data_IF_110599424375
#
_entry.id   IF_110599424375
#
_cell.length_a   1.000
_cell.length_b   1.000
_cell.length_c   1.000
_cell.angle_alpha   90.00
_cell.angle_beta   90.00
_cell.angle_gamma   90.00
#
_symmetry.space_group_name_H-M   'P 1'
#
loop_
_entity.id
_entity.type
_entity.pdbx_description
1 polymer ?
#
# COMPACT_ATOMS: atom_id res chain seq x y z
N UNK A 1 -14.89 -24.60 -70.64
CA UNK A 1 -14.30 -24.31 -69.38
C UNK A 1 -13.86 -26.14 -68.90
N UNK A 2 -14.37 -26.70 -68.65
CA UNK A 2 -14.33 -28.75 -68.50
C UNK A 2 -12.54 -29.02 -68.94
N UNK A 3 -12.73 -28.82 -70.21
CA UNK A 3 -11.18 -29.06 -70.75
C UNK A 3 -9.74 -28.47 -70.40
N UNK A 4 -10.00 -27.26 -69.61
CA UNK A 4 -9.17 -26.63 -68.99
C UNK A 4 -9.08 -27.19 -67.33
N UNK A 5 -10.22 -27.55 -67.04
CA UNK A 5 -10.07 -28.02 -65.65
C UNK A 5 -9.52 -29.28 -65.50
N UNK A 6 -9.50 -29.74 -66.70
CA UNK A 6 -9.28 -31.41 -66.19
C UNK A 6 -7.96 -31.37 -66.66
N UNK A 7 -7.49 -30.68 -67.83
CA UNK A 7 -5.78 -30.18 -67.82
C UNK A 7 -5.05 -29.69 -66.47
N UNK A 8 -5.52 -28.48 -66.27
CA UNK A 8 -5.08 -28.40 -64.66
C UNK A 8 -5.16 -28.98 -63.80
N UNK A 9 -6.04 -30.17 -63.37
CA UNK A 9 -5.64 -31.24 -62.46
C UNK A 9 -4.60 -32.16 -62.83
N UNK A 10 -4.86 -32.35 -64.34
CA UNK A 10 -3.74 -33.68 -64.66
C UNK A 10 -2.46 -32.91 -64.12
N UNK A 11 -2.36 -32.21 -64.65
CA UNK A 11 -0.84 -31.33 -64.06
C UNK A 11 -0.46 -31.63 -62.57
N UNK A 12 -1.56 -30.90 -61.73
CA UNK A 12 -1.46 -30.88 -60.37
C UNK A 12 -1.22 -32.34 -59.96
N UNK A 13 -2.04 -33.48 -60.18
CA UNK A 13 -2.41 -34.37 -60.03
C UNK A 13 -0.80 -35.52 -60.06
N UNK A 14 -0.13 -34.81 -61.21
CA UNK A 14 1.16 -35.54 -61.82
C UNK A 14 2.03 -35.16 -60.85
N UNK A 15 2.00 -33.55 -60.99
CA UNK A 15 3.42 -33.37 -59.62
C UNK A 15 2.87 -33.04 -58.45
N UNK A 16 2.02 -33.54 -58.17
CA UNK A 16 1.83 -34.28 -56.34
C UNK A 16 2.43 -35.76 -56.46
N UNK A 17 1.94 -36.29 -57.57
CA UNK A 17 2.28 -38.24 -57.70
C UNK A 17 4.23 -38.27 -57.96
N UNK A 18 4.82 -36.78 -58.52
CA UNK A 18 5.96 -36.78 -58.89
C UNK A 18 6.85 -36.30 -57.22
N UNK A 19 5.85 -35.59 -56.46
CA UNK A 19 6.36 -35.33 -55.28
C UNK A 19 6.51 -36.38 -54.37
N UNK A 20 5.51 -37.15 -54.38
CA UNK A 20 5.08 -38.43 -53.25
C UNK A 20 6.01 -39.20 -54.09
N UNK A 21 6.44 -39.13 -54.80
CA UNK A 21 7.45 -40.35 -55.32
C UNK A 21 9.60 -39.98 -54.77
N UNK A 22 9.48 -38.87 -54.64
CA UNK A 22 10.39 -38.24 -53.81
C UNK A 22 10.44 -37.98 -52.36
N UNK A 23 10.40 -38.85 -51.70
CA UNK A 23 9.99 -38.71 -50.61
C UNK A 23 11.38 -37.75 -50.09
N UNK A 24 12.87 -37.90 -50.63
CA UNK A 24 13.97 -37.45 -50.03
C UNK A 24 13.87 -35.70 -50.34
N UNK A 25 13.02 -35.23 -51.35
CA UNK A 25 12.98 -33.64 -51.07
C UNK A 25 11.92 -33.17 -50.26
N UNK A 26 10.59 -34.06 -50.30
CA UNK A 26 10.15 -33.63 -49.01
C UNK A 26 10.59 -33.47 -47.96
N UNK A 27 11.41 -34.61 -47.63
CA UNK A 27 12.18 -34.74 -46.29
C UNK A 27 13.08 -33.57 -45.95
N UNK A 28 13.84 -33.83 -46.84
CA UNK A 28 14.65 -32.18 -46.87
C UNK A 28 14.42 -31.09 -46.76
N UNK A 29 12.83 -31.19 -47.30
CA UNK A 29 12.39 -29.05 -47.05
C UNK A 29 12.16 -29.19 -45.91
N UNK A 30 11.29 -30.31 -45.04
CA UNK A 30 10.56 -30.24 -44.26
C UNK A 30 11.73 -30.01 -42.96
N UNK A 31 12.62 -31.34 -43.01
CA UNK A 31 13.35 -31.53 -42.07
C UNK A 31 14.41 -30.18 -41.79
N UNK A 32 14.93 -29.35 -42.74
CA UNK A 32 15.58 -27.97 -42.19
C UNK A 32 15.08 -26.97 -41.28
N UNK A 33 13.40 -26.64 -41.56
CA UNK A 33 12.57 -26.00 -40.73
C UNK A 33 12.12 -26.37 -39.32
N UNK A 34 12.42 -27.79 -39.01
CA UNK A 34 12.33 -28.30 -37.99
C UNK A 34 13.12 -28.36 -37.65
N UNK A 35 14.18 -28.96 -37.58
CA UNK A 35 15.98 -28.80 -37.08
C UNK A 35 15.65 -27.21 -36.09
N UNK A 36 15.29 -26.48 -36.79
CA UNK A 36 15.58 -24.85 -36.11
C UNK A 36 14.47 -25.01 -35.34
N UNK A 37 13.39 -25.35 -35.91
CA UNK A 37 12.79 -25.25 -34.44
C UNK A 37 12.51 -25.91 -33.45
N UNK A 38 13.26 -27.20 -33.57
CA UNK A 38 13.29 -27.70 -32.35
C UNK A 38 14.67 -27.51 -31.56
N UNK A 39 15.68 -26.44 -32.46
CA UNK A 39 16.73 -26.17 -31.63
C UNK A 39 16.13 -24.55 -30.58
N UNK A 40 15.44 -24.13 -31.13
CA UNK A 40 15.10 -23.05 -30.58
C UNK A 40 14.02 -23.56 -29.47
N UNK A 41 13.56 -24.34 -29.23
CA UNK A 41 12.56 -25.17 -28.42
C UNK A 41 13.30 -25.48 -27.64
N UNK A 42 14.29 -26.39 -27.87
CA UNK A 42 15.30 -27.07 -27.12
C UNK A 42 16.15 -26.04 -26.10
N UNK A 43 16.27 -24.72 -26.64
CA UNK A 43 17.03 -23.48 -26.18
C UNK A 43 15.97 -22.63 -25.28
N UNK A 44 14.50 -22.79 -25.81
CA UNK A 44 13.26 -22.10 -25.04
C UNK A 44 13.08 -22.44 -23.84
N UNK A 45 14.31 -21.96 -22.57
CA UNK A 45 13.61 -22.15 -21.36
C UNK A 45 12.84 -20.99 -21.04
N UNK A 46 11.01 -21.40 -20.55
CA UNK A 46 10.40 -21.31 -20.65
C UNK A 46 10.34 -20.61 -19.03
N UNK A 47 11.64 -20.81 -18.28
CA UNK A 47 11.17 -20.34 -16.87
C UNK A 47 11.71 -18.80 -16.30
N UNK A 48 10.63 -18.42 -15.51
CA UNK A 48 10.51 -17.17 -15.22
C UNK A 48 11.69 -16.98 -13.96
N UNK A 49 12.84 -16.40 -14.15
CA UNK A 49 13.90 -16.58 -13.39
C UNK A 49 13.70 -15.95 -11.82
N UNK A 50 13.86 -17.11 -10.85
CA UNK A 50 13.45 -16.86 -9.57
C UNK A 50 14.86 -15.54 -9.14
N UNK A 51 14.71 -14.30 -8.86
CA UNK A 51 15.73 -13.61 -8.79
C UNK A 51 16.40 -13.71 -7.30
N UNK A 52 17.34 -13.67 -7.26
CA UNK A 52 18.13 -13.34 -6.14
C UNK A 52 18.54 -12.53 -5.16
N UNK A 53 17.81 -11.97 -4.39
CA UNK A 53 17.90 -10.54 -3.93
C UNK A 53 18.37 -10.32 -2.99
N UNK A 54 19.35 -9.14 -2.54
CA UNK A 54 19.54 -9.00 -1.07
C UNK A 54 18.89 -7.41 -0.80
N UNK A 55 18.90 -7.34 0.53
CA UNK A 55 18.06 -6.15 0.91
C UNK A 55 19.03 -5.80 1.59
N UNK A 56 19.35 -4.25 1.16
CA UNK A 56 20.52 -3.72 2.09
C UNK A 56 19.63 -2.15 2.95
N UNK A 57 19.28 -2.71 4.23
CA UNK A 57 18.03 -1.89 5.00
C UNK A 57 19.48 -1.03 6.32
N UNK A 58 19.45 0.24 6.17
CA UNK A 58 19.65 1.26 7.01
C UNK A 58 19.16 0.34 8.66
N UNK A 59 20.45 0.57 9.64
CA UNK A 59 20.05 -0.17 10.74
C UNK A 59 18.73 0.94 11.49
N UNK A 60 18.80 2.15 11.11
CA UNK A 60 17.68 2.93 12.01
C UNK A 60 16.53 2.29 11.13
N UNK A 61 16.03 2.35 10.09
CA UNK A 61 14.55 1.42 9.28
C UNK A 61 14.90 0.10 9.95
N UNK A 62 15.95 -1.01 10.39
CA UNK A 62 15.30 -2.25 10.84
C UNK A 62 14.97 -2.41 11.90
N UNK A 63 15.03 -1.46 12.88
CA UNK A 63 14.76 -0.85 14.53
C UNK A 63 13.23 -0.57 14.00
N UNK A 64 12.68 -0.01 13.39
CA UNK A 64 11.12 0.57 13.18
C UNK A 64 10.45 -0.48 12.17
N UNK A 65 10.85 -1.34 11.25
CA UNK A 65 9.88 -1.92 10.79
C UNK A 65 10.46 -3.08 11.02
N UNK A 66 8.80 -4.18 11.30
CA UNK A 66 9.47 -5.55 11.64
C UNK A 66 9.76 -6.64 10.12
N UNK A 67 10.97 -7.02 10.16
CA UNK A 67 11.66 -7.00 9.13
C UNK A 67 11.26 -8.19 8.62
N UNK A 68 10.46 -9.63 9.95
CA UNK A 68 10.01 -10.70 9.23
C UNK A 68 8.45 -10.21 7.85
N UNK A 69 7.87 -8.87 8.27
CA UNK A 69 7.02 -8.92 7.13
C UNK A 69 7.42 -7.99 5.88
N UNK A 70 8.19 -7.67 5.83
CA UNK A 70 9.12 -7.14 4.48
C UNK A 70 9.95 -8.33 4.26
N UNK A 71 10.66 -9.26 4.92
CA UNK A 71 10.68 -10.40 4.24
C UNK A 71 9.64 -11.46 3.53
N UNK A 72 8.53 -11.65 4.17
CA UNK A 72 7.64 -12.36 4.15
C UNK A 72 6.93 -11.89 2.67
N UNK A 73 6.69 -10.40 2.95
CA UNK A 73 6.24 -9.35 1.36
C UNK A 73 7.15 -10.07 -0.03
N UNK A 74 8.43 -10.21 0.46
CA UNK A 74 9.70 -9.98 -0.41
C UNK A 74 9.99 -11.33 -1.32
N UNK A 75 9.73 -12.49 -0.07
CA UNK A 75 9.39 -13.96 -0.50
C UNK A 75 8.66 -14.77 -1.35
N UNK A 76 7.68 -13.54 -1.99
CA UNK A 76 6.45 -13.76 -2.92
C UNK A 76 6.59 -13.79 -3.65
N UNK A 77 7.60 -13.20 -4.15
CA UNK A 77 8.29 -12.87 -5.77
C UNK A 77 9.52 -12.68 -5.94
N UNK A 78 10.29 -12.76 -5.20
CA UNK A 78 11.84 -12.81 -4.95
C UNK A 78 12.02 -14.15 -3.96
N UNK A 79 13.56 -14.28 -4.22
CA UNK A 79 14.25 -15.48 -3.44
C UNK A 79 15.58 -14.38 -2.60
N UNK A 80 14.80 -14.07 -1.26
CA UNK A 80 15.77 -13.43 -0.68
C UNK A 80 17.01 -14.23 -0.11
N UNK A 81 18.21 -13.64 -0.30
CA UNK A 81 19.28 -14.38 -0.12
C UNK A 81 19.86 -14.02 1.38
N UNK A 82 20.22 -12.74 1.90
CA UNK A 82 20.25 -11.75 2.95
C UNK A 82 19.82 -10.19 3.02
N UNK A 83 19.60 -10.00 4.20
CA UNK A 83 19.23 -8.36 4.48
C UNK A 83 20.56 -8.25 5.09
N UNK A 84 20.91 -6.96 4.72
CA UNK A 84 22.35 -6.45 5.32
C UNK A 84 22.39 -5.14 5.30
N UNK A 85 23.18 -4.29 6.56
CA UNK A 85 22.87 -3.09 6.63
C UNK A 85 24.16 -1.94 5.67
N UNK A 86 24.78 -2.72 5.22
CA UNK A 86 26.04 -2.34 4.19
C UNK A 86 25.74 -2.83 2.81
N UNK A 87 25.91 -1.80 1.82
CA UNK A 87 25.71 -1.68 0.75
C UNK A 87 27.24 -2.31 -0.22
N UNK A 88 28.65 -2.47 0.02
CA UNK A 88 29.39 -2.65 -0.22
C UNK A 88 29.61 -4.00 -0.92
N UNK A 89 29.55 -5.27 0.15
CA UNK A 89 29.60 -6.61 -0.58
C UNK A 89 28.33 -7.47 -1.25
N UNK A 90 27.43 -6.33 -0.99
CA UNK A 90 26.22 -6.56 -1.96
C UNK A 90 26.41 -6.53 -3.89
N UNK A 91 26.66 -5.34 -3.90
CA UNK A 91 27.23 -4.59 -4.89
C UNK A 91 28.34 -5.21 -5.51
N UNK A 92 29.27 -5.94 -5.25
CA UNK A 92 30.39 -6.88 -5.42
C UNK A 92 30.03 -8.42 -5.76
N UNK A 93 29.22 -8.91 -4.86
CA UNK A 93 27.87 -10.18 -5.68
C UNK A 93 27.10 -9.79 -6.58
N UNK A 94 26.66 -8.92 -6.79
CA UNK A 94 26.33 -8.08 -8.05
C UNK A 94 26.98 -7.77 -9.21
N UNK A 95 27.77 -7.81 -9.35
CA UNK A 95 28.56 -7.58 -10.39
C UNK A 95 29.40 -8.53 -10.66
N UNK A 96 29.54 -9.88 -9.68
CA UNK A 96 29.91 -10.99 -9.82
C UNK A 96 28.95 -12.09 -10.29
N UNK A 97 27.53 -12.01 -10.64
CA UNK A 97 26.68 -12.38 -10.57
C UNK A 97 25.76 -13.30 -9.96
N UNK A 98 26.78 -13.58 -8.59
CA UNK A 98 26.15 -14.26 -7.51
C UNK A 98 24.96 -13.79 -6.89
N UNK A 99 24.25 -12.72 -7.19
CA UNK A 99 22.88 -12.28 -6.91
C UNK A 99 22.26 -11.52 -8.30
N UNK A 100 21.42 -11.04 -8.31
CA UNK A 100 20.54 -10.66 -9.33
C UNK A 100 20.03 -9.15 -8.91
N UNK A 101 19.69 -8.80 -7.86
CA UNK A 101 19.09 -7.60 -7.73
C UNK A 101 19.88 -7.50 -5.77
N UNK A 102 19.73 -5.96 -6.10
CA UNK A 102 20.54 -5.52 -4.86
C UNK A 102 19.17 -4.34 -5.05
N UNK A 103 18.33 -4.28 -3.43
CA UNK A 103 17.15 -3.46 -2.98
C UNK A 103 17.69 -2.72 -1.74
N UNK A 104 17.89 -1.45 -1.99
CA UNK A 104 18.84 -0.14 -1.02
C UNK A 104 17.65 0.59 -0.46
N UNK A 105 17.38 0.22 0.73
CA UNK A 105 16.46 0.92 1.15
C UNK A 105 17.19 2.92 1.79
N UNK A 106 16.33 3.75 1.83
CA UNK A 106 16.67 4.86 1.94
C UNK A 106 16.87 5.23 3.89
N UNK A 107 17.69 5.67 4.03
CA UNK A 107 17.78 6.07 5.63
C UNK A 107 16.73 6.95 6.20
N UNK A 108 16.02 7.10 6.96
CA UNK A 108 15.34 8.41 7.70
C UNK A 108 13.81 8.17 7.65
N UNK A 109 13.30 7.01 6.84
CA UNK A 109 12.00 7.02 6.47
C UNK A 109 10.74 7.79 6.93
N UNK A 110 10.83 7.29 8.30
CA UNK A 110 10.12 8.13 9.06
C UNK A 110 9.98 9.70 9.08
N UNK A 111 11.04 10.15 9.16
CA UNK A 111 12.00 11.60 9.57
C UNK A 111 11.23 12.61 8.42
N UNK A 112 11.33 11.38 6.48
CA UNK A 112 11.17 11.80 5.35
C UNK A 112 9.68 12.37 5.30
N UNK A 113 8.97 11.20 5.63
CA UNK A 113 7.77 10.80 5.47
C UNK A 113 7.09 11.99 5.99
N UNK A 114 7.17 12.72 7.37
CA UNK A 114 7.01 13.44 8.34
C UNK A 114 6.87 14.70 7.49
N UNK A 115 7.74 14.86 7.17
CA UNK A 115 8.82 16.20 6.06
C UNK A 115 7.69 16.16 4.38
N UNK A 116 7.28 15.43 4.56
CA UNK A 116 6.54 15.57 3.30
C UNK A 116 7.23 15.16 1.80
N UNK A 117 8.12 14.53 2.21
CA UNK A 117 9.32 14.08 1.55
C UNK A 117 9.02 12.36 0.88
N UNK A 118 9.16 12.07 -0.42
CA UNK A 118 9.43 11.22 -0.82
C UNK A 118 10.72 10.18 -1.04
N UNK A 119 11.06 9.23 -0.15
CA UNK A 119 12.39 8.78 -0.08
C UNK A 119 12.16 7.50 -1.31
N UNK A 120 12.95 7.08 -1.65
CA UNK A 120 13.44 6.46 -3.26
C UNK A 120 14.33 5.20 -2.74
N UNK A 121 13.45 4.15 -2.81
CA UNK A 121 13.74 2.55 -3.23
C UNK A 121 14.81 2.56 -3.57
N UNK A 122 16.26 2.39 -3.82
CA UNK A 122 16.81 2.22 -5.27
C UNK A 122 17.23 0.60 -5.35
N UNK A 123 16.84 0.14 -6.90
CA UNK A 123 17.10 -1.09 -7.37
C UNK A 123 18.46 -1.40 -7.87
N UNK A 124 19.50 -2.15 -7.52
CA UNK A 124 20.40 -2.22 -8.30
C UNK A 124 20.08 -3.44 -9.32
N UNK A 125 20.97 -3.93 -10.46
CA UNK A 125 20.65 -5.20 -11.17
C UNK A 125 21.97 -5.30 -12.05
N UNK A 126 22.08 -6.17 -12.90
CA UNK A 126 23.39 -6.17 -13.43
C UNK A 126 22.60 -7.68 -14.47
N UNK A 127 21.67 -6.96 -15.31
CA UNK A 127 20.97 -7.92 -16.70
C UNK A 127 20.91 -7.36 -18.03
N UNK A 128 21.48 -7.70 -18.59
CA UNK A 128 21.71 -7.39 -20.07
C UNK A 128 20.57 -7.61 -21.04
N UNK A 129 19.58 -8.86 -20.47
CA UNK A 129 18.60 -9.42 -21.16
C UNK A 129 16.99 -8.61 -21.06
N UNK A 130 16.78 -7.51 -21.90
CA UNK A 130 15.32 -7.01 -21.87
C UNK A 130 14.46 -7.20 -21.38
N UNK A 131 13.86 -8.80 -21.50
CA UNK A 131 12.82 -9.43 -20.83
C UNK A 131 12.47 -9.22 -19.34
N UNK A 132 14.24 -9.65 -18.97
CA UNK A 132 14.29 -9.50 -17.82
C UNK A 132 14.22 -8.55 -16.69
N UNK A 133 14.95 -7.17 -17.40
CA UNK A 133 14.62 -6.00 -17.37
C UNK A 133 13.27 -5.65 -16.75
N UNK A 134 12.62 -5.56 -17.93
CA UNK A 134 11.44 -5.22 -17.40
C UNK A 134 10.54 -6.36 -16.39
N UNK A 135 10.89 -7.59 -16.55
CA UNK A 135 10.30 -7.92 -15.24
C UNK A 135 10.76 -7.89 -13.57
N UNK A 136 12.17 -7.36 -13.70
CA UNK A 136 12.96 -6.73 -12.73
C UNK A 136 12.02 -5.28 -12.18
N UNK A 137 11.69 -4.36 -13.14
CA UNK A 137 11.17 -3.42 -12.80
C UNK A 137 9.39 -3.25 -12.37
N UNK A 138 8.95 -4.31 -13.13
CA UNK A 138 7.65 -4.71 -12.82
C UNK A 138 7.37 -5.16 -10.98
N UNK A 139 8.29 -5.69 -10.97
CA UNK A 139 9.09 -6.71 -9.60
C UNK A 139 9.48 -5.41 -8.60
N UNK A 140 10.07 -4.72 -8.78
CA UNK A 140 10.25 -3.74 -7.83
C UNK A 140 9.56 -2.56 -7.64
N UNK A 141 8.47 -2.04 -8.86
CA UNK A 141 7.13 -1.47 -8.04
C UNK A 141 6.52 -2.10 -7.71
N UNK A 142 6.09 -3.03 -7.60
CA UNK A 142 5.10 -4.27 -7.12
C UNK A 142 5.88 -4.39 -5.34
N UNK A 143 6.62 -4.57 -5.45
CA UNK A 143 7.54 -4.15 -4.17
C UNK A 143 7.35 -3.16 -3.30
N UNK A 144 7.83 -1.79 -4.24
CA UNK A 144 7.20 -0.78 -3.60
C UNK A 144 5.88 -0.51 -3.10
N UNK A 145 4.98 -0.83 -3.70
CA UNK A 145 3.84 -1.14 -3.47
C UNK A 145 3.13 -1.40 -2.49
N UNK A 146 3.54 -3.00 -2.33
CA UNK A 146 3.51 -3.88 -0.86
C UNK A 146 3.95 -3.45 0.63
N UNK A 147 5.10 -3.21 0.30
CA UNK A 147 5.94 -1.62 1.62
C UNK A 147 4.94 -1.04 1.90
N UNK A 148 4.48 0.11 0.85
CA UNK A 148 3.58 1.60 1.13
C UNK A 148 2.40 0.92 1.69
N UNK A 149 1.89 -0.21 1.51
CA UNK A 149 0.49 -0.55 1.69
C UNK A 149 0.98 -1.14 3.17
N UNK A 150 2.09 -2.11 3.34
CA UNK A 150 2.37 -2.59 5.17
C UNK A 150 2.30 -1.46 5.63
N UNK A 151 3.20 -0.41 5.05
CA UNK A 151 3.10 0.90 6.56
C UNK A 151 2.32 1.89 6.53
N UNK A 152 1.37 2.19 5.73
CA UNK A 152 -0.47 2.79 5.87
C UNK A 152 -1.02 1.71 6.37
N UNK A 153 -0.96 0.30 6.67
CA UNK A 153 -1.52 -0.16 7.34
C UNK A 153 -1.25 -0.41 8.96
N UNK A 154 -0.04 -0.58 9.05
CA UNK A 154 0.47 -0.19 10.39
C UNK A 154 0.32 1.21 11.06
N UNK A 155 1.00 1.95 10.11
CA UNK A 155 0.18 3.66 10.43
C UNK A 155 -1.52 3.73 10.97
N UNK A 156 -2.32 3.15 9.88
CA UNK A 156 -3.84 3.01 10.15
C UNK A 156 -4.27 2.53 11.58
N UNK A 157 -3.77 1.16 11.97
CA UNK A 157 -3.78 0.46 12.75
C UNK A 157 -3.61 1.40 13.94
N UNK A 158 -2.14 1.65 14.34
CA UNK A 158 -1.94 2.80 15.25
C UNK A 158 -2.57 3.72 15.73
N UNK A 159 -3.50 4.95 14.43
CA UNK A 159 -4.18 5.59 14.11
C UNK A 159 -5.36 4.82 15.41
N UNK A 160 -5.88 3.95 14.90
CA UNK A 160 -7.27 3.51 15.50
C UNK A 160 -6.91 2.97 16.93
N UNK A 161 -5.58 2.46 17.20
CA UNK A 161 -5.84 2.18 18.55
C UNK A 161 -5.55 3.37 19.49
N UNK A 162 -4.92 4.45 18.94
CA UNK A 162 -5.09 5.39 19.62
C UNK A 162 -6.49 6.37 19.66
N UNK A 163 -6.94 6.22 18.81
CA UNK A 163 -7.99 6.71 18.64
C UNK A 163 -9.46 5.94 19.72
N UNK A 164 -9.74 5.11 20.31
CA UNK A 164 -10.21 3.87 20.93
C UNK A 164 -10.75 4.71 22.29
N UNK A 165 -9.46 5.08 23.14
CA UNK A 165 -9.47 5.92 23.96
C UNK A 165 -9.97 7.36 24.31
N UNK A 166 -10.02 8.02 23.08
CA UNK A 166 -10.17 9.48 22.92
C UNK A 166 -11.71 9.14 22.44
N UNK A 167 -12.14 8.63 21.47
CA UNK A 167 -13.59 7.96 21.50
C UNK A 167 -14.93 7.67 22.66
N UNK A 168 -14.16 7.05 23.25
CA UNK A 168 -14.35 6.68 24.88
C UNK A 168 -14.58 7.96 25.90
N UNK A 169 -13.55 8.82 25.83
CA UNK A 169 -13.62 10.46 26.64
C UNK A 169 -14.55 11.20 26.32
N UNK A 170 -14.67 11.52 24.09
CA UNK A 170 -15.87 12.17 23.57
C UNK A 170 -17.03 11.96 24.00
N UNK A 171 -17.25 10.64 24.10
CA UNK A 171 -18.57 9.89 24.68
C UNK A 171 -18.95 10.57 26.08
N UNK A 172 -18.18 10.46 26.47
CA UNK A 172 -18.81 10.84 28.07
C UNK A 172 -18.88 12.21 28.52
N UNK A 173 -17.68 13.55 27.43
CA UNK A 173 -17.56 15.01 27.74
C UNK A 173 -19.20 15.18 27.03
N UNK A 174 -19.56 14.55 26.16
CA UNK A 174 -21.01 14.28 25.37
C UNK A 174 -22.04 14.51 26.75
N UNK A 175 -21.38 13.49 26.92
CA UNK A 175 -23.01 12.86 28.14
C UNK A 175 -22.67 14.01 29.54
N UNK A 176 -21.82 14.58 29.98
CA UNK A 176 -21.50 15.65 30.94
C UNK A 176 -22.05 16.88 30.63
N UNK A 177 -21.58 17.27 29.48
CA UNK A 177 -22.29 18.86 29.09
C UNK A 177 -23.22 18.55 28.72
N UNK A 178 -24.26 17.75 28.26
CA UNK A 178 -26.02 17.34 27.83
C UNK A 178 -26.03 17.68 29.62
N UNK A 179 -26.16 17.22 30.39
CA UNK A 179 -25.95 17.53 31.94
C UNK A 179 -26.02 18.68 32.31
N UNK A 180 -25.13 19.67 31.80
CA UNK A 180 -24.62 20.87 32.12
C UNK A 180 -26.31 21.91 31.57
N UNK A 181 -26.34 21.78 30.45
CA UNK A 181 -27.79 22.21 30.16
C UNK A 181 -28.83 22.19 30.86
N UNK A 182 -28.77 21.09 31.16
CA UNK A 182 -30.27 20.65 32.06
C UNK A 182 -30.08 21.46 33.65
N UNK A 183 -28.95 21.86 34.12
CA UNK A 183 -29.04 22.83 35.41
C UNK A 183 -27.79 21.82 36.39
N UNK A 184 -26.46 22.41 36.46
CA UNK A 184 -25.91 21.55 37.48
C UNK A 184 -25.90 21.83 38.80
N UNK A 185 -25.87 20.54 39.08
CA UNK A 185 -25.65 20.39 40.53
C UNK A 185 -23.94 20.45 41.13
N UNK A 186 -23.49 20.99 42.48
CA UNK A 186 -22.10 21.06 42.66
C UNK A 186 -21.46 19.70 42.35
N UNK A 187 -21.91 18.76 42.23
CA UNK A 187 -21.20 17.04 42.34
C UNK A 187 -20.74 17.36 40.55
N UNK A 188 -21.49 17.63 39.60
CA UNK A 188 -21.76 17.51 38.56
C UNK A 188 -20.11 19.12 38.02
N UNK A 189 -20.23 20.07 38.53
CA UNK A 189 -19.01 20.86 38.45
C UNK A 189 -17.66 20.18 38.71
N UNK A 190 -17.90 19.70 40.08
CA UNK A 190 -16.40 18.87 40.12
C UNK A 190 -15.91 17.87 39.35
N UNK A 191 -16.87 17.50 38.56
CA UNK A 191 -16.72 16.06 37.53
C UNK A 191 -15.57 16.96 36.65
N UNK A 192 -16.73 17.95 35.90
CA UNK A 192 -16.31 18.46 34.27
C UNK A 192 -14.68 19.11 34.75
N UNK A 193 -14.50 19.71 36.27
CA UNK A 193 -13.26 20.47 36.02
C UNK A 193 -12.41 19.36 36.04
N UNK A 194 -12.63 18.04 36.11
CA UNK A 194 -11.21 16.92 35.90
C UNK A 194 -11.60 16.58 34.52
N UNK A 195 -13.00 16.57 34.05
CA UNK A 195 -12.66 16.35 32.71
C UNK A 195 -12.41 16.86 31.56
N UNK A 196 -12.82 18.19 31.66
CA UNK A 196 -12.46 19.40 30.36
C UNK A 196 -10.39 19.38 30.06
N UNK A 197 -9.64 19.07 31.12
CA UNK A 197 -8.33 19.35 31.04
C UNK A 197 -7.93 17.76 29.90
N UNK A 198 -8.58 16.90 30.75
CA UNK A 198 -8.51 15.61 29.84
C UNK A 198 -8.96 15.47 28.26
N UNK A 199 -10.04 15.73 28.04
CA UNK A 199 -10.11 16.30 27.09
C UNK A 199 -9.77 17.31 26.04
N UNK A 200 -8.92 18.11 26.25
CA UNK A 200 -8.45 18.88 25.78
C UNK A 200 -6.58 18.74 25.61
N UNK A 201 -6.86 17.71 26.32
CA UNK A 201 -5.13 16.43 25.78
C UNK A 201 -5.56 15.71 24.94
N UNK A 202 -6.62 15.17 24.98
CA UNK A 202 -7.15 13.98 23.89
C UNK A 202 -7.64 14.83 22.38
N UNK A 203 -7.72 16.12 22.18
CA UNK A 203 -8.22 17.16 21.02
C UNK A 203 -6.44 17.76 20.58
N UNK A 204 -5.53 17.67 21.65
CA UNK A 204 -4.08 18.16 21.25
C UNK A 204 -3.53 17.00 20.67
N UNK A 205 -3.68 15.63 21.39
CA UNK A 205 -3.18 14.14 20.68
C UNK A 205 -3.44 14.55 18.92
N UNK A 206 -4.96 14.62 18.76
CA UNK A 206 -5.25 14.65 17.70
C UNK A 206 -5.14 15.32 16.62
N UNK A 207 -4.49 16.92 17.30
CA UNK A 207 -4.21 17.73 16.43
C UNK A 207 -2.60 17.93 15.90
N UNK A 208 -1.91 17.37 16.83
CA UNK A 208 -0.38 16.71 16.54
C UNK A 208 -0.24 14.95 15.69
N UNK A 209 -1.30 14.40 15.74
CA UNK A 209 -1.38 13.26 14.84
C UNK A 209 -0.45 13.36 13.33
N UNK A 210 0.65 12.29 13.35
CA UNK A 210 0.99 12.42 12.17
C UNK A 210 0.65 12.05 10.67
N UNK A 211 -0.78 11.73 10.80
CA UNK A 211 -1.40 11.52 9.53
C UNK A 211 -2.03 12.74 9.02
N UNK A 212 -2.45 13.70 10.11
CA UNK A 212 -3.49 15.03 9.61
C UNK A 212 -1.92 16.00 9.48
N UNK A 213 -0.96 16.03 9.88
CA UNK A 213 0.13 16.59 9.94
C UNK A 213 1.00 16.76 8.50
N UNK A 214 1.40 15.42 8.24
CA UNK A 214 1.75 15.18 6.80
C UNK A 214 0.50 15.09 5.72
N UNK A 215 -0.75 15.11 5.72
CA UNK A 215 -1.53 15.30 4.67
C UNK A 215 -2.03 16.98 5.16
N UNK A 216 -1.96 17.97 5.56
CA UNK A 216 -1.80 19.25 5.53
C UNK A 216 -0.59 20.21 4.93
N UNK A 217 0.73 19.59 5.28
CA UNK A 217 1.78 19.80 4.83
C UNK A 217 1.85 19.38 3.20
N UNK A 218 1.21 18.23 3.08
CA UNK A 218 1.10 18.21 1.82
C UNK A 218 0.33 18.90 1.09
N UNK A 219 -0.36 19.87 1.16
CA UNK A 219 -1.82 20.94 1.04
C UNK A 219 -2.65 20.14 0.99
N UNK A 220 -3.62 19.01 1.62
CA UNK A 220 -4.78 18.47 1.19
C UNK A 220 -5.57 19.66 1.85
N UNK A 221 -6.56 20.07 1.52
CA UNK A 221 -7.47 20.67 1.81
C UNK A 221 -7.60 20.06 3.23
N UNK A 222 -8.55 19.09 2.79
CA UNK A 222 -9.66 18.47 4.36
C UNK A 222 -8.33 18.52 5.48
N UNK A 223 -7.26 18.01 5.47
CA UNK A 223 -6.47 17.76 6.43
C UNK A 223 -6.48 19.28 7.36
N UNK A 224 -6.32 20.41 6.51
CA UNK A 224 -5.74 21.57 6.86
C UNK A 224 -7.28 22.27 7.53
N UNK A 225 -8.56 21.55 7.26
CA UNK A 225 -9.55 22.35 7.56
C UNK A 225 -9.75 21.56 9.37
N UNK A 226 -9.98 20.26 9.10
CA UNK A 226 -10.08 19.35 10.62
C UNK A 226 -9.04 19.92 11.53
N UNK A 227 -7.65 20.05 11.16
CA UNK A 227 -6.86 21.08 12.16
C UNK A 227 -6.97 22.24 12.33
N UNK A 228 -7.78 23.00 11.44
CA UNK A 228 -8.21 24.38 12.51
C UNK A 228 -9.57 23.93 13.41
N UNK A 229 -10.35 22.86 13.02
CA UNK A 229 -11.45 23.00 13.67
C UNK A 229 -11.13 22.05 14.86
N UNK A 230 -10.29 21.62 14.73
CA UNK A 230 -9.58 20.79 16.58
C UNK A 230 -8.79 22.05 16.80
N UNK A 231 -7.81 22.78 16.20
CA UNK A 231 -7.53 24.00 17.18
C UNK A 231 -8.72 24.60 17.91
N UNK A 232 -9.74 24.93 17.03
CA UNK A 232 -11.03 25.96 17.51
C UNK A 232 -11.49 25.34 18.25
N UNK A 233 -12.13 24.05 18.55
CA UNK A 233 -12.13 23.09 19.73
C UNK A 233 -11.76 23.43 21.22
N UNK A 234 -10.29 23.48 20.90
CA UNK A 234 -9.39 23.40 22.07
C UNK A 234 -9.35 24.82 22.48
N UNK A 235 -9.79 25.41 21.65
CA UNK A 235 -9.85 27.17 22.08
C UNK A 235 -10.76 27.55 23.10
N UNK A 236 -12.13 26.89 22.78
CA UNK A 236 -13.10 26.85 23.08
C UNK A 236 -13.41 25.88 24.30
N UNK A 237 -12.38 25.23 24.80
CA UNK A 237 -12.50 23.81 25.53
C UNK A 237 -12.18 24.34 26.66
N UNK A 238 -10.79 25.93 26.39
CA UNK A 238 -10.15 26.53 27.63
C UNK A 238 -11.29 27.65 27.94
N UNK A 239 -11.91 27.94 26.86
CA UNK A 239 -12.47 29.11 27.64
C UNK A 239 -13.82 28.59 28.29
N UNK A 240 -14.46 27.61 28.24
CA UNK A 240 -14.98 26.83 29.44
C UNK A 240 -14.50 26.70 30.91
N UNK A 241 -13.51 26.44 30.21
CA UNK A 241 -12.50 25.27 32.00
C UNK A 241 -12.38 27.01 32.75
N UNK A 242 -11.66 27.98 32.14
CA UNK A 242 -12.08 28.92 32.83
C UNK A 242 -12.94 29.72 33.39
N UNK A 243 -13.88 30.01 32.40
CA UNK A 243 -15.47 29.80 32.92
C UNK A 243 -16.52 28.98 34.30
N UNK A 244 -15.63 28.03 33.98
CA UNK A 244 -16.17 26.85 35.13
C UNK A 244 -15.41 27.15 36.62
N UNK A 245 -13.81 28.04 36.44
CA UNK A 245 -13.31 27.90 37.55
C UNK A 245 -13.87 29.67 38.06
N UNK A 246 -14.21 30.53 37.38
CA UNK A 246 -15.04 31.81 37.93
C UNK A 246 -16.57 31.91 38.04
N UNK A 247 -16.93 30.24 37.78
CA UNK A 247 -18.53 30.38 38.44
C UNK A 247 -19.35 31.59 37.19
N UNK A 248 -18.99 31.61 35.84
CA UNK A 248 -19.61 32.23 34.99
C UNK A 248 -20.34 31.36 33.92
N UNK A 249 -19.84 30.03 34.32
CA UNK A 249 -20.78 28.81 33.37
C UNK A 249 -21.86 29.29 32.58
N UNK A 250 -22.03 29.23 33.73
CA UNK A 250 -23.79 29.50 33.45
C UNK A 250 -24.19 30.50 31.76
N UNK A 251 -23.18 31.33 31.97
CA UNK A 251 -23.34 32.55 30.54
C UNK A 251 -22.80 32.06 29.22
N UNK A 252 -22.30 31.12 29.65
CA UNK A 252 -21.42 30.63 28.60
C UNK A 252 -22.35 29.61 27.51
N UNK A 253 -23.52 29.11 27.57
CA UNK A 253 -24.56 27.99 27.04
C UNK A 253 -24.40 28.23 25.29
N UNK A 254 -23.94 29.32 24.64
CA UNK A 254 -23.95 29.16 23.07
C UNK A 254 -22.66 28.18 22.96
N UNK A 255 -21.78 28.83 23.48
CA UNK A 255 -20.34 27.65 24.06
C UNK A 255 -20.51 26.49 23.97
N UNK A 256 -21.40 25.98 25.11
CA UNK A 256 -21.06 24.77 25.48
C UNK A 256 -22.52 24.03 24.26
N UNK A 257 -23.05 24.71 23.57
CA UNK A 257 -23.91 24.26 22.48
C UNK A 257 -22.92 23.71 21.14
N UNK A 258 -21.91 24.84 21.08
CA UNK A 258 -20.91 24.45 19.96
C UNK A 258 -20.01 23.67 19.96
N UNK A 259 -19.40 23.33 21.36
CA UNK A 259 -18.62 22.21 21.69
C UNK A 259 -19.03 21.04 21.71
N UNK A 260 -20.46 20.95 22.12
CA UNK A 260 -21.35 19.83 22.37
C UNK A 260 -21.12 19.21 20.64
N UNK A 261 -21.81 20.63 19.60
CA UNK A 261 -21.80 19.79 18.01
C UNK A 261 -20.54 19.30 17.40
N UNK A 262 -19.25 20.05 17.68
CA UNK A 262 -17.93 19.58 17.03
C UNK A 262 -17.69 18.56 18.03
N UNK A 263 -17.98 18.32 19.23
CA UNK A 263 -17.74 16.59 19.62
C UNK A 263 -18.20 15.35 18.78
N UNK A 264 -19.62 15.97 18.58
CA UNK A 264 -20.63 15.28 17.83
C UNK A 264 -19.60 14.70 16.52
N UNK A 265 -19.42 15.36 15.78
CA UNK A 265 -18.47 15.64 14.48
C UNK A 265 -17.24 14.81 15.12
N UNK A 266 -16.10 15.13 15.68
CA UNK A 266 -14.81 14.08 16.12
C UNK A 266 -15.56 12.88 16.54
N UNK A 267 -16.63 13.05 16.85
CA UNK A 267 -16.94 11.60 17.74
C UNK A 267 -17.53 10.56 16.54
N UNK A 268 -18.22 10.97 15.66
CA UNK A 268 -18.51 10.49 14.49
C UNK A 268 -17.46 9.96 13.60
N UNK A 269 -16.80 10.59 13.16
CA UNK A 269 -15.19 10.13 12.45
C UNK A 269 -14.42 9.24 13.41
N UNK A 270 -14.31 9.03 14.34
CA UNK A 270 -13.28 8.54 15.74
C UNK A 270 -14.36 6.95 15.66
N UNK A 271 -15.50 7.04 15.46
CA UNK A 271 -16.41 5.79 15.18
C UNK A 271 -16.39 5.37 13.61
N UNK A 272 -16.43 5.97 12.48
CA UNK A 272 -15.97 5.32 11.52
C UNK A 272 -14.61 4.74 11.17
N UNK A 273 -13.04 5.84 11.76
CA UNK A 273 -12.19 5.12 12.38
C UNK A 273 -11.70 3.91 12.53
N UNK A 274 -12.27 3.86 13.46
CA UNK A 274 -12.27 2.81 14.40
C UNK A 274 -13.27 1.40 14.26
N UNK A 275 -14.19 1.46 13.62
CA UNK A 275 -15.43 0.66 13.04
C UNK A 275 -14.49 -0.38 11.57
N UNK A 276 -14.19 0.22 11.25
CA UNK A 276 -13.54 -0.10 10.02
C UNK A 276 -12.48 -1.25 10.24
N UNK A 277 -11.94 -2.17 9.38
CA UNK A 277 -10.69 -2.85 9.62
C UNK A 277 -9.59 -1.98 8.66
N UNK A 278 -8.61 -1.89 9.49
CA UNK A 278 -7.51 -1.26 8.12
C UNK A 278 -6.90 -1.51 7.35
N UNK A 279 -7.54 -2.79 6.59
CA UNK A 279 -7.11 -3.39 5.58
C UNK A 279 -8.03 -3.26 4.39
N UNK A 280 -9.41 -2.26 5.23
CA UNK A 280 -10.13 -2.01 4.24
C UNK A 280 -10.08 -0.22 3.93
N UNK A 281 -9.68 0.70 4.92
CA UNK A 281 -9.07 1.51 5.07
C UNK A 281 -7.91 2.03 3.63
N UNK A 282 -6.88 0.98 4.36
CA UNK A 282 -6.09 0.99 3.00
C UNK A 282 -6.11 0.33 1.81
N UNK A 283 -6.73 -0.53 1.79
CA UNK A 283 -7.29 -1.38 0.27
C UNK A 283 -8.25 -1.53 0.32
N UNK A 284 -9.13 -0.72 -0.08
CA UNK A 284 -10.65 -1.09 -0.05
C UNK A 284 -11.09 -2.14 -1.04
N UNK A 285 -10.39 -2.15 -2.50
CA UNK A 285 -10.36 -3.09 -3.58
C UNK A 285 -9.99 -3.82 -3.41
N UNK A 286 -10.59 -5.26 -3.52
CA UNK A 286 -10.16 -6.70 -4.37
C UNK A 286 -10.47 -6.92 -5.57
N UNK A 287 -9.21 -7.49 -5.72
CA UNK A 287 -9.30 -8.17 -7.16
C UNK A 287 -10.14 -9.53 -7.44
N UNK A 288 -10.99 -9.36 -8.10
CA UNK A 288 -11.53 -11.34 -8.14
C UNK A 288 -11.17 -11.75 -9.98
N UNK A 289 -10.45 -12.93 -10.36
CA UNK A 289 -10.20 -13.05 -11.65
C UNK A 289 -11.02 -14.38 -11.95
N UNK A 290 -11.75 -14.38 -12.75
CA UNK A 290 -12.55 -15.81 -13.48
C UNK A 290 -11.51 -15.53 -14.75
N UNK A 291 -11.50 -16.82 -14.71
CA UNK A 291 -11.23 -17.55 -16.10
C UNK A 291 -12.45 -17.62 -17.28
N UNK A 292 -12.77 -17.05 -18.43
CA UNK A 292 -13.77 -17.02 -19.42
C UNK A 292 -13.65 -17.93 -20.03
N UNK A 293 -12.17 -18.84 -20.19
CA UNK A 293 -11.98 -19.77 -21.05
C UNK A 293 -12.60 -21.27 -20.77
N UNK A 294 -13.30 -21.66 -21.76
CA UNK A 294 -14.23 -22.40 -22.02
C UNK A 294 -13.69 -24.09 -22.24
N UNK A 295 -13.28 -24.86 -21.02
CA UNK A 295 -12.33 -26.07 -20.78
C UNK A 295 -13.30 -27.28 -21.61
N UNK A 296 -13.62 -27.04 -22.86
CA UNK A 296 -13.89 -27.70 -23.79
C UNK A 296 -12.98 -29.29 -23.12
N UNK A 297 -13.71 -30.36 -22.03
CA UNK A 297 -12.66 -31.51 -22.10
C UNK A 297 -12.42 -32.14 -23.53
N UNK A 298 -11.41 -32.65 -23.80
CA UNK A 298 -11.31 -34.01 -25.25
C UNK A 298 -11.54 -35.17 -24.23
N UNK A 299 -12.58 -35.91 -23.88
CA UNK A 299 -13.17 -37.34 -23.87
C UNK A 299 -13.10 -37.91 -24.80
#
# INVERSE_FOLDING_TARGET
MSKLFIRVLSFVSKELNEIRRQPRLILSLILGPFLILLLFGAGYRSNRPILRAVLVVPADVQAEIPMDDVRRILEANLELVDVRTDPGTAMEELEEGSIDVVGIFPSNIEERVLEGDQSLVEFKYNEINPINEQWIQYLAYAQVNEINRALLLQATSRAQDEAVPIRDLLAEAQTNLSRMQEGLSEVEQANLERYLPQLREAIDILGTAPILVAQADAGRSDAMEIRRELVRLRDELLILEQALEEGTIAEQQQRIAFVQDQLVEVQDAANILTSLPPEVIVSPLRQEVETCAAVRSII
#
